data_IF_658824383171
#
_entry.id   IF_658824383171
#
_cell.length_a   1.000
_cell.length_b   1.000
_cell.length_c   1.000
_cell.angle_alpha   90.00
_cell.angle_beta   90.00
_cell.angle_gamma   90.00
#
_symmetry.space_group_name_H-M   'P 1'
#
loop_
_entity.id
_entity.type
_entity.pdbx_description
1 polymer ?
#
# COMPACT_ATOMS: atom_id res chain seq x y z
N UNK A 1 -12.42 17.57 -22.47
CA UNK A 1 -11.66 18.23 -23.55
C UNK A 1 -10.93 16.66 -23.63
N UNK A 2 -10.66 16.70 -25.14
CA UNK A 2 -9.70 16.12 -25.17
C UNK A 2 -8.18 17.10 -25.52
N UNK A 3 -6.98 16.06 -25.22
CA UNK A 3 -5.92 16.91 -25.21
C UNK A 3 -4.52 16.23 -26.08
N UNK A 4 -5.36 15.25 -26.76
CA UNK A 4 -4.38 14.48 -27.77
C UNK A 4 -4.06 15.58 -28.59
N UNK A 5 -4.65 16.89 -29.33
CA UNK A 5 -4.27 17.53 -30.50
C UNK A 5 -3.29 18.17 -30.05
N UNK A 6 -3.60 18.87 -28.61
CA UNK A 6 -2.70 19.68 -28.39
C UNK A 6 -1.53 19.25 -27.51
N UNK A 7 -1.42 17.97 -27.62
CA UNK A 7 0.20 17.00 -27.51
C UNK A 7 0.95 16.62 -28.53
N UNK A 8 -0.28 16.13 -29.93
CA UNK A 8 0.42 16.09 -30.73
C UNK A 8 0.83 17.27 -31.84
N UNK A 9 0.61 18.28 -31.52
CA UNK A 9 0.96 19.72 -31.72
C UNK A 9 1.63 20.42 -31.25
N UNK A 10 2.47 19.78 -30.11
CA UNK A 10 3.27 19.90 -29.21
C UNK A 10 2.72 21.79 -28.58
N UNK A 11 1.84 22.45 -28.04
CA UNK A 11 0.87 22.94 -27.34
C UNK A 11 0.95 22.18 -26.02
N UNK A 12 1.14 21.21 -25.52
CA UNK A 12 1.17 20.21 -24.36
C UNK A 12 2.28 19.68 -24.41
N UNK A 13 4.00 19.93 -23.47
CA UNK A 13 4.79 19.14 -23.73
C UNK A 13 5.08 17.94 -22.54
N UNK A 14 4.57 16.99 -23.44
CA UNK A 14 5.06 15.41 -22.57
C UNK A 14 5.64 14.77 -22.63
N UNK A 15 6.91 15.56 -23.08
CA UNK A 15 8.53 14.66 -23.70
C UNK A 15 9.26 13.89 -22.15
N UNK A 16 8.65 14.64 -21.05
CA UNK A 16 9.35 13.86 -19.62
C UNK A 16 8.21 13.25 -18.80
N UNK A 17 7.05 13.25 -19.48
CA UNK A 17 6.44 12.27 -18.79
C UNK A 17 6.02 11.04 -19.06
N UNK A 18 6.37 9.61 -18.08
CA UNK A 18 6.26 8.19 -18.33
C UNK A 18 5.55 7.84 -19.30
N UNK A 19 5.17 6.96 -20.11
CA UNK A 19 4.17 6.45 -21.14
C UNK A 19 2.95 5.89 -20.09
N UNK A 20 3.54 4.64 -19.17
CA UNK A 20 2.59 4.56 -18.28
C UNK A 20 1.77 5.54 -17.10
N UNK A 21 2.18 6.48 -17.02
CA UNK A 21 1.92 8.13 -16.67
C UNK A 21 0.77 8.24 -16.94
N UNK A 22 1.04 8.76 -18.62
CA UNK A 22 0.37 9.26 -19.63
C UNK A 22 -0.91 8.52 -19.83
N UNK A 23 -0.77 7.23 -19.83
CA UNK A 23 -2.30 6.13 -19.94
C UNK A 23 -3.33 6.35 -18.81
N UNK A 24 -2.46 6.85 -17.72
CA UNK A 24 -4.07 6.82 -16.62
C UNK A 24 -4.71 8.04 -17.06
N UNK A 25 -4.59 8.66 -18.04
CA UNK A 25 -5.23 9.82 -18.17
C UNK A 25 -6.43 9.86 -19.74
N UNK A 26 -6.04 8.57 -20.39
CA UNK A 26 -6.44 7.78 -21.48
C UNK A 26 -7.72 7.04 -20.91
N UNK A 27 -9.11 7.32 -22.31
CA UNK A 27 -9.84 6.79 -22.40
C UNK A 27 -10.22 6.82 -23.92
N UNK A 28 -10.28 5.52 -24.33
CA UNK A 28 -9.69 5.36 -25.63
C UNK A 28 -9.19 5.52 -26.64
N UNK A 29 -8.95 6.12 -27.26
CA UNK A 29 -7.86 6.80 -28.11
C UNK A 29 -7.51 8.69 -27.64
N UNK A 30 -8.29 8.55 -26.96
CA UNK A 30 -8.22 10.38 -26.93
C UNK A 30 -7.14 10.43 -24.92
N UNK A 31 -6.33 11.36 -24.78
CA UNK A 31 -5.92 11.97 -23.14
C UNK A 31 -7.06 12.90 -23.01
N UNK A 32 -7.34 12.39 -21.84
CA UNK A 32 -8.55 13.56 -20.86
C UNK A 32 -8.27 14.19 -19.81
N UNK A 33 -6.97 13.48 -19.36
CA UNK A 33 -6.04 14.16 -17.99
C UNK A 33 -4.82 13.59 -18.39
N UNK A 34 -3.46 14.60 -17.73
CA UNK A 34 -2.40 14.66 -17.36
C UNK A 34 -1.84 14.04 -16.07
N UNK A 35 -1.49 13.72 -15.44
CA UNK A 35 -1.06 13.26 -13.86
C UNK A 35 0.02 14.17 -13.27
N UNK A 36 -0.81 15.07 -12.76
CA UNK A 36 0.56 16.02 -12.12
C UNK A 36 1.26 15.61 -10.62
N UNK A 37 1.35 14.29 -10.76
CA UNK A 37 2.05 13.81 -9.88
C UNK A 37 2.04 12.20 -9.58
N UNK A 38 3.12 11.14 -8.73
CA UNK A 38 2.57 9.91 -9.01
C UNK A 38 2.89 9.48 -7.03
N UNK A 39 2.07 9.15 -6.07
CA UNK A 39 2.39 8.56 -5.07
C UNK A 39 2.24 7.17 -4.73
N UNK A 40 3.30 7.05 -4.66
CA UNK A 40 3.96 5.58 -4.09
C UNK A 40 3.55 5.14 -2.98
N UNK A 41 3.22 3.65 -2.65
CA UNK A 41 3.02 3.16 -1.46
C UNK A 41 4.64 2.63 -0.71
N UNK A 42 4.96 3.19 0.20
CA UNK A 42 6.51 2.46 0.72
C UNK A 42 6.37 1.72 2.55
N UNK A 43 6.92 1.31 2.72
CA UNK A 43 7.29 0.50 3.94
C UNK A 43 8.51 1.79 4.69
N UNK A 44 8.13 1.83 5.94
CA UNK A 44 9.06 2.61 7.03
C UNK A 44 9.77 1.71 7.77
N UNK A 45 10.79 1.75 7.82
CA UNK A 45 11.41 0.88 9.50
C UNK A 45 12.05 1.68 10.16
N UNK A 46 12.21 1.65 11.39
CA UNK A 46 13.25 2.05 12.11
C UNK A 46 13.77 1.38 12.21
N UNK A 47 15.57 1.40 11.29
CA UNK A 47 16.59 0.82 11.18
C UNK A 47 17.35 0.43 13.21
N UNK A 48 17.28 1.21 14.02
CA UNK A 48 17.56 0.97 15.31
C UNK A 48 17.08 -0.37 16.02
N UNK A 49 15.98 0.09 16.05
CA UNK A 49 15.05 -1.36 16.54
C UNK A 49 15.46 -2.89 16.03
N UNK A 50 15.78 -2.53 14.40
CA UNK A 50 15.73 -3.97 13.71
C UNK A 50 17.36 -4.56 14.29
N UNK A 51 17.91 -3.27 14.32
CA UNK A 51 19.51 -3.85 14.20
C UNK A 51 19.38 -4.16 16.13
N UNK A 52 18.68 -3.37 16.84
CA UNK A 52 18.54 -3.61 18.32
C UNK A 52 18.49 -5.78 18.37
N UNK A 53 17.06 -5.66 18.00
CA UNK A 53 16.51 -6.55 17.56
C UNK A 53 16.91 -8.19 16.94
N UNK A 54 18.40 -7.62 16.00
CA UNK A 54 18.89 -8.73 15.31
C UNK A 54 17.80 -9.12 14.29
N UNK A 55 17.06 -8.03 13.36
CA UNK A 55 16.24 -8.66 12.11
C UNK A 55 16.57 -7.54 10.72
N UNK A 56 17.06 -8.83 9.75
CA UNK A 56 17.18 -7.77 8.75
C UNK A 56 15.89 -7.20 7.52
N UNK A 57 16.18 -6.78 7.14
CA UNK A 57 15.23 -6.36 6.14
C UNK A 57 15.91 -6.70 4.43
N UNK A 58 14.52 -7.27 3.28
CA UNK A 58 15.30 -7.60 2.08
C UNK A 58 13.98 -7.27 1.32
N UNK A 59 14.77 -6.66 0.22
CA UNK A 59 13.80 -6.21 -0.98
C UNK A 59 13.01 -7.36 -1.11
N UNK A 60 11.99 -7.30 -1.63
CA UNK A 60 11.02 -8.41 -2.26
C UNK A 60 10.08 -9.34 -1.36
N UNK A 61 10.48 -8.58 -0.13
CA UNK A 61 9.28 -9.76 1.02
C UNK A 61 7.98 -10.29 0.68
N UNK A 62 7.70 -11.16 0.72
CA UNK A 62 6.16 -11.79 0.75
C UNK A 62 5.45 -10.94 2.40
N UNK A 63 4.21 -10.91 2.14
CA UNK A 63 3.53 -10.38 3.04
C UNK A 63 3.69 -11.36 4.42
N UNK A 64 3.83 -13.03 4.13
CA UNK A 64 4.11 -13.75 5.13
C UNK A 64 5.17 -13.37 5.75
N UNK A 65 6.46 -13.10 5.45
CA UNK A 65 7.61 -12.43 5.76
C UNK A 65 7.67 -11.39 6.18
N UNK A 66 6.96 -10.58 6.10
CA UNK A 66 6.30 -9.41 6.87
C UNK A 66 5.89 -9.22 7.75
N UNK A 67 4.95 -10.31 8.07
CA UNK A 67 4.32 -10.67 9.05
C UNK A 67 5.17 -11.06 10.24
N UNK A 68 5.84 -11.92 10.06
CA UNK A 68 6.70 -12.52 10.75
C UNK A 68 7.92 -11.66 11.46
N UNK A 69 8.26 -10.82 11.00
CA UNK A 69 9.34 -9.80 11.01
C UNK A 69 8.29 -8.80 12.17
N UNK A 70 6.92 -8.69 11.52
CA UNK A 70 6.62 -7.09 12.47
C UNK A 70 5.96 -8.14 13.90
N UNK A 71 5.98 -9.37 13.95
CA UNK A 71 5.65 -10.29 15.15
C UNK A 71 7.13 -10.47 16.36
N UNK A 72 7.61 -10.92 15.29
CA UNK A 72 9.73 -10.62 16.11
C UNK A 72 9.86 -9.33 16.53
N UNK A 73 9.37 -8.47 15.19
CA UNK A 73 10.15 -7.27 16.51
C UNK A 73 9.15 -6.81 17.72
N UNK A 74 7.80 -7.65 17.69
CA UNK A 74 7.26 -7.16 18.90
C UNK A 74 7.37 -8.21 20.10
N UNK A 75 8.15 -9.52 19.68
CA UNK A 75 8.26 -10.19 20.74
C UNK A 75 9.73 -10.09 21.08
N UNK A 76 10.30 -9.34 20.06
CA UNK A 76 11.63 -8.92 21.18
C UNK A 76 12.26 -7.31 21.86
N UNK A 77 11.03 -6.63 21.20
CA UNK A 77 11.44 -4.83 21.47
C UNK A 77 9.94 -4.50 22.15
N UNK A 78 8.92 -4.87 22.26
CA UNK A 78 7.73 -4.34 22.42
C UNK A 78 6.53 -4.03 21.50
N UNK A 79 7.69 -3.25 20.31
CA UNK A 79 7.16 -2.28 19.92
C UNK A 79 6.38 -2.81 18.90
N UNK A 80 5.25 -2.66 18.50
CA UNK A 80 3.70 -2.74 17.12
C UNK A 80 4.35 -1.93 16.53
N UNK A 81 3.49 -2.66 14.99
CA UNK A 81 3.54 -2.48 13.54
C UNK A 81 2.34 -2.15 13.34
N UNK A 82 2.45 -1.19 12.58
CA UNK A 82 1.02 -0.66 11.57
C UNK A 82 0.74 -1.11 10.32
N UNK A 83 0.06 -1.74 9.92
CA UNK A 83 -0.53 -2.06 8.56
C UNK A 83 -1.43 -0.73 8.05
N UNK A 84 -1.73 0.30 8.48
CA UNK A 84 -2.39 1.46 8.47
C UNK A 84 -1.92 2.73 8.26
N UNK A 85 -1.67 2.69 7.18
CA UNK A 85 -1.04 4.21 6.28
C UNK A 85 -2.25 5.14 6.09
N UNK A 86 -3.04 6.05 7.38
CA UNK A 86 -4.45 6.84 6.73
C UNK A 86 -5.13 6.08 5.56
N UNK A 87 -6.68 6.55 6.34
CA UNK A 87 -7.40 5.97 5.60
C UNK A 87 -7.62 5.16 4.53
N UNK A 88 -6.35 5.50 3.49
CA UNK A 88 -6.71 4.91 2.10
C UNK A 88 -5.92 3.63 1.80
N UNK A 89 -5.28 3.34 2.85
CA UNK A 89 -3.87 2.12 2.57
C UNK A 89 -4.20 0.65 2.63
N UNK A 90 -5.32 0.67 3.58
CA UNK A 90 -6.22 -1.00 3.68
C UNK A 90 -6.62 -1.46 2.54
N UNK A 91 -7.11 -0.99 1.33
CA UNK A 91 -7.21 -1.06 0.15
C UNK A 91 -5.94 -1.77 -0.68
N UNK A 92 -4.67 -0.95 -0.28
CA UNK A 92 -3.26 -1.25 -1.19
C UNK A 92 -2.87 -2.41 -0.56
N UNK A 93 -3.19 -2.42 0.70
CA UNK A 93 -2.53 -3.56 0.90
C UNK A 93 -3.38 -5.14 0.67
N UNK A 94 -4.55 -5.41 0.72
CA UNK A 94 -5.58 -6.18 -0.06
C UNK A 94 -4.84 -6.11 -1.71
N UNK A 95 -4.71 -5.39 -2.36
CA UNK A 95 -4.27 -5.27 -3.64
C UNK A 95 -3.20 -6.18 -3.55
N UNK A 96 -2.37 -5.99 -2.50
CA UNK A 96 -0.91 -6.45 -2.69
C UNK A 96 -1.00 -8.20 -2.19
N UNK A 97 -2.18 -8.70 -1.55
CA UNK A 97 -2.00 -9.82 -1.46
C UNK A 97 -2.32 -10.64 -2.66
N UNK A 98 -3.78 -10.01 -3.11
CA UNK A 98 -4.32 -10.57 -4.34
C UNK A 98 -3.00 -10.88 -5.23
N UNK A 99 -2.36 -9.68 -5.53
CA UNK A 99 -1.09 -9.73 -6.38
C UNK A 99 -0.53 -10.70 -6.37
N UNK A 100 -0.37 -10.87 -5.22
CA UNK A 100 0.80 -12.66 -4.45
C UNK A 100 0.04 -13.77 -5.22
N UNK A 101 -0.97 -13.99 -5.12
CA UNK A 101 -1.75 -15.11 -5.75
C UNK A 101 -1.98 -14.25 -6.88
N UNK A 102 -1.39 -13.58 -8.13
CA UNK A 102 -2.05 -13.55 -9.30
C UNK A 102 -3.42 -13.32 -9.98
N UNK A 103 -3.89 -12.42 -8.34
CA UNK A 103 -5.33 -12.26 -8.80
C UNK A 103 -5.17 -10.64 -8.38
N UNK A 104 -6.54 -9.89 -9.27
CA UNK A 104 -6.37 -8.52 -9.31
C UNK A 104 -7.97 -8.03 -8.39
N UNK A 105 -7.50 -6.79 -7.71
CA UNK A 105 -8.91 -6.55 -7.07
C UNK A 105 -9.93 -6.08 -7.74
N UNK A 106 -9.75 -5.26 -9.17
CA UNK A 106 -9.86 -4.68 -10.29
C UNK A 106 -9.34 -5.24 -11.39
N UNK A 107 -10.42 -5.40 -12.88
CA UNK A 107 -10.53 -5.87 -13.73
C UNK A 107 -11.52 -5.78 -14.51
N UNK A 108 -11.61 -5.40 -15.92
CA UNK A 108 -12.53 -5.47 -17.07
C UNK A 108 -13.98 -4.83 -16.41
N UNK A 109 -14.00 -3.56 -15.91
CA UNK A 109 -14.71 -3.10 -15.22
C UNK A 109 -15.74 -3.45 -14.18
N UNK A 110 -15.15 -4.44 -13.26
CA UNK A 110 -15.65 -5.42 -12.14
C UNK A 110 -14.31 -5.47 -11.30
N UNK A 111 -15.41 -6.19 -10.29
CA UNK A 111 -14.63 -7.25 -9.00
C UNK A 111 -13.32 -8.04 -9.77
N UNK A 112 -12.30 -8.05 -9.79
CA UNK A 112 -10.92 -9.00 -10.10
C UNK A 112 -11.42 -10.72 -9.16
N UNK A 113 -11.98 -10.48 -7.89
CA UNK A 113 -12.36 -11.18 -7.23
C UNK A 113 -13.58 -12.22 -7.54
N UNK A 114 -13.15 -13.41 -7.27
CA UNK A 114 -14.08 -14.58 -7.42
C UNK A 114 -15.43 -14.89 -5.78
N UNK A 115 -14.89 -14.80 -5.37
CA UNK A 115 -15.17 -14.80 -4.12
C UNK A 115 -14.79 -13.83 -2.42
N UNK A 116 -15.36 -14.00 -1.93
CA UNK A 116 -15.08 -13.75 -0.46
C UNK A 116 -13.90 -14.84 0.08
N UNK A 117 -13.76 -15.77 -0.18
CA UNK A 117 -12.43 -16.67 0.23
C UNK A 117 -11.24 -15.63 -0.23
N UNK A 118 -11.06 -15.22 -1.36
CA UNK A 118 -10.23 -14.68 -1.90
C UNK A 118 -9.74 -12.95 -1.01
N UNK A 119 -10.51 -12.42 -0.28
CA UNK A 119 -10.36 -11.32 0.68
C UNK A 119 -10.23 -11.48 1.94
N UNK A 120 -10.52 -13.19 2.46
CA UNK A 120 -10.42 -13.42 3.46
C UNK A 120 -9.32 -13.63 3.96
N UNK A 121 -7.90 -13.42 3.23
CA UNK A 121 -6.60 -13.45 4.06
C UNK A 121 -5.97 -12.02 4.74
N UNK A 122 -6.61 -11.17 3.70
CA UNK A 122 -6.44 -9.58 4.37
C UNK A 122 -7.05 -9.39 6.03
N UNK A 123 -8.20 -9.83 6.38
CA UNK A 123 -9.36 -9.61 7.37
C UNK A 123 -8.00 -10.77 8.15
N UNK A 124 -7.83 -11.79 7.81
CA UNK A 124 -7.38 -12.92 8.96
C UNK A 124 -5.67 -12.33 9.29
N UNK A 125 -4.88 -11.90 8.21
CA UNK A 125 -4.49 -11.01 9.05
C UNK A 125 -4.20 -10.10 9.94
N UNK A 126 -5.36 -9.58 10.22
CA UNK A 126 -5.29 -8.04 10.43
C UNK A 126 -6.31 -8.62 12.14
N UNK A 127 -6.63 -9.59 12.26
CA UNK A 127 -7.39 -10.20 13.42
C UNK A 127 -6.00 -10.74 14.04
N UNK A 128 -4.60 -11.75 13.63
CA UNK A 128 -3.94 -12.15 13.75
C UNK A 128 -3.16 -11.70 14.37
N UNK A 129 -3.13 -10.55 13.58
CA UNK A 129 -1.82 -8.81 14.46
C UNK A 129 -2.77 -8.23 15.76
N UNK A 130 -3.49 -8.01 15.64
CA UNK A 130 -4.63 -7.93 16.93
C UNK A 130 -4.53 -9.03 18.10
N UNK A 131 -5.14 -9.82 17.88
CA UNK A 131 -4.92 -10.82 18.84
C UNK A 131 -3.77 -11.65 19.34
N UNK A 132 -2.50 -11.36 18.79
CA UNK A 132 -1.08 -11.41 18.74
C UNK A 132 -0.71 -10.62 20.00
N UNK A 133 -1.06 -9.44 19.66
CA UNK A 133 -0.90 -8.06 19.88
C UNK A 133 -0.05 -6.83 19.51
N UNK A 134 0.92 -7.91 17.82
CA UNK A 134 2.33 -6.78 17.49
C UNK A 134 1.47 -6.08 16.60
N UNK A 135 -0.21 -5.63 16.18
CA UNK A 135 -0.51 -4.46 15.65
C UNK A 135 -1.46 -3.82 16.19
N UNK A 136 -1.09 -2.63 15.48
CA UNK A 136 -1.96 -1.20 16.46
C UNK A 136 -3.40 -1.37 16.73
N UNK A 137 -3.81 -1.25 17.77
CA UNK A 137 -5.37 -1.22 17.61
C UNK A 137 -6.20 -0.19 16.72
N UNK A 138 -6.90 0.22 16.18
CA UNK A 138 -8.05 0.53 15.74
C UNK A 138 -8.00 2.32 15.93
N UNK A 139 -8.20 2.12 17.29
CA UNK A 139 -8.51 3.33 17.79
C UNK A 139 -6.72 4.48 17.81
N UNK A 140 -6.20 3.63 18.19
CA UNK A 140 -4.79 4.26 18.06
C UNK A 140 -4.20 4.98 16.77
N UNK A 141 -4.91 3.89 15.20
CA UNK A 141 -4.56 4.74 14.02
C UNK A 141 -5.05 5.70 13.85
N UNK A 142 -6.45 5.74 14.39
CA UNK A 142 -7.23 7.10 14.26
C UNK A 142 -6.72 8.25 15.28
N UNK A 143 -5.72 8.10 16.08
CA UNK A 143 -5.13 9.06 16.78
C UNK A 143 -3.93 9.73 16.07
N UNK A 144 -3.43 8.66 15.37
CA UNK A 144 -2.17 9.00 14.84
C UNK A 144 -2.57 9.23 13.74
N UNK A 145 -3.01 9.24 12.68
CA UNK A 145 -4.03 10.05 11.48
C UNK A 145 -4.10 11.01 11.70
N UNK A 146 -4.63 11.91 12.87
CA UNK A 146 -4.66 13.10 13.43
C UNK A 146 -3.63 14.16 14.09
N UNK A 147 -2.48 13.36 14.20
CA UNK A 147 -1.08 14.13 14.34
C UNK A 147 -1.21 14.14 15.99
N UNK A 148 -2.00 13.25 16.84
CA UNK A 148 -1.68 13.45 18.26
C UNK A 148 -1.12 12.56 18.66
N UNK A 149 -0.37 11.56 17.72
CA UNK A 149 0.04 10.32 18.50
C UNK A 149 1.87 10.83 19.09
N UNK A 150 1.45 10.76 20.37
CA UNK A 150 2.35 10.18 21.43
C UNK A 150 2.90 9.23 21.43
N UNK A 151 4.04 8.42 20.96
CA UNK A 151 4.36 7.61 21.39
C UNK A 151 4.94 7.55 22.56
N UNK A 152 4.29 6.85 23.93
CA UNK A 152 4.83 6.35 24.97
C UNK A 152 5.25 4.75 24.46
N UNK A 153 6.60 4.87 24.72
CA UNK A 153 7.40 3.49 25.33
C UNK A 153 6.37 2.17 25.64
#
# INVERSE_FOLDING_TARGET
>A
MDLTPYIEDGTIDVSNVLESVLETGRIGDGVYAICNGVNASAMFYNKTILDEAGIEIHDYMTVEEFEEICREVYEKTGYKSSLSYGGYTREYFLQYLLRGEGKQLYGDGALGVESAEDVLPFFQSYEAGMKEGWHLAPRRDVERTRGQVQVDP
#
